data_IF_896364014356
#
_entry.id   IF_896364014356
#
_cell.length_a   1.000
_cell.length_b   1.000
_cell.length_c   1.000
_cell.angle_alpha   90.00
_cell.angle_beta   90.00
_cell.angle_gamma   90.00
#
_symmetry.space_group_name_H-M   'P 1'
#
loop_
_entity.id
_entity.type
_entity.pdbx_description
1 polymer ?
#
# COMPACT_ATOMS: atom_id res chain seq x y z
N UNK A 1 -4.17 -7.35 29.15
CA UNK A 1 -3.09 -7.87 27.85
C UNK A 1 -1.93 -6.96 27.36
N UNK A 2 -0.59 -7.60 27.31
CA UNK A 2 0.08 -6.66 27.68
C UNK A 2 0.53 -6.27 25.80
N UNK A 3 0.99 -4.90 25.88
CA UNK A 3 1.17 -4.15 24.83
C UNK A 3 2.48 -4.62 24.32
N UNK A 4 2.79 -5.23 23.04
CA UNK A 4 3.78 -5.32 22.26
C UNK A 4 3.85 -4.31 21.69
N UNK A 5 5.41 -3.33 21.63
CA UNK A 5 5.64 -2.73 20.23
C UNK A 5 6.59 -3.30 19.39
N UNK A 6 6.16 -2.54 18.08
CA UNK A 6 6.37 -3.31 16.32
C UNK A 6 7.41 -2.11 16.59
N UNK A 7 8.48 -3.26 15.87
CA UNK A 7 9.67 -3.31 15.86
C UNK A 7 9.93 -3.57 14.04
N UNK A 8 11.14 -2.71 13.16
CA UNK A 8 11.24 -3.37 12.06
C UNK A 8 12.15 -4.87 12.38
N UNK A 9 11.90 -5.75 11.82
CA UNK A 9 12.50 -7.33 11.50
C UNK A 9 11.58 -7.98 12.79
N UNK A 10 10.48 -7.84 13.44
CA UNK A 10 9.35 -8.14 13.88
C UNK A 10 8.41 -8.70 13.11
N UNK A 11 8.39 -10.12 13.32
CA UNK A 11 7.52 -11.20 12.06
C UNK A 11 6.65 -12.06 13.24
N UNK A 12 4.57 -12.03 12.22
CA UNK A 12 4.00 -12.76 13.08
C UNK A 12 3.49 -13.60 11.40
N UNK A 13 3.52 -15.22 11.90
CA UNK A 13 3.65 -15.86 11.05
C UNK A 13 2.08 -16.71 11.50
N UNK A 14 0.95 -17.05 10.18
CA UNK A 14 0.24 -17.89 10.44
C UNK A 14 0.11 -18.86 9.07
N UNK A 15 -1.28 -19.76 8.83
CA UNK A 15 -1.68 -20.38 8.15
C UNK A 15 -1.21 -19.99 6.17
N UNK A 16 -0.17 -20.19 5.76
CA UNK A 16 -0.10 -19.40 4.72
C UNK A 16 0.22 -18.02 4.54
N UNK A 17 -0.13 -17.41 5.49
CA UNK A 17 0.49 -15.82 5.50
C UNK A 17 1.90 -15.88 6.28
N UNK A 18 2.19 -14.78 6.30
CA UNK A 18 3.25 -13.59 7.24
C UNK A 18 2.84 -12.34 7.07
N UNK A 19 3.28 -11.18 8.25
CA UNK A 19 3.09 -10.34 8.61
C UNK A 19 4.72 -9.70 9.07
N UNK A 20 4.78 -8.90 8.49
CA UNK A 20 6.29 -8.15 8.63
C UNK A 20 6.68 -7.07 9.08
N UNK A 21 6.69 -6.47 10.10
CA UNK A 21 7.08 -4.41 10.52
C UNK A 21 8.46 -4.42 9.30
N UNK A 22 7.93 -3.44 8.90
CA UNK A 22 9.61 -2.96 8.08
C UNK A 22 9.98 -1.53 8.44
N UNK A 23 9.03 -0.90 9.63
CA UNK A 23 9.60 0.48 10.09
C UNK A 23 8.36 0.75 11.31
N UNK A 24 9.05 0.90 12.15
CA UNK A 24 10.07 1.95 12.61
C UNK A 24 11.10 1.42 12.65
N UNK A 25 12.78 1.68 13.16
CA UNK A 25 13.39 0.64 13.86
C UNK A 25 13.72 1.28 14.83
N UNK A 26 13.95 -0.14 15.74
CA UNK A 26 14.38 -0.42 17.18
C UNK A 26 15.11 0.95 17.46
N UNK A 27 15.91 1.18 16.53
CA UNK A 27 16.83 2.49 17.32
C UNK A 27 16.38 3.74 17.55
N UNK A 28 15.11 3.79 16.58
CA UNK A 28 14.80 5.17 17.03
C UNK A 28 14.01 5.78 18.21
N UNK A 29 13.54 4.53 18.66
CA UNK A 29 13.05 4.47 20.36
C UNK A 29 14.18 5.50 21.41
N UNK A 30 15.46 5.11 21.12
CA UNK A 30 16.84 5.67 21.89
C UNK A 30 16.86 6.96 21.91
N UNK A 31 16.07 7.90 20.78
CA UNK A 31 16.38 9.04 20.22
C UNK A 31 15.23 10.22 20.66
N UNK A 32 14.39 9.30 21.62
CA UNK A 32 13.27 10.40 22.16
C UNK A 32 12.20 10.71 21.26
N UNK A 33 11.09 9.72 21.86
CA UNK A 33 9.60 9.53 21.06
C UNK A 33 9.34 10.98 20.52
N UNK A 34 9.37 11.34 19.33
CA UNK A 34 8.58 12.43 18.62
C UNK A 34 6.94 12.15 18.09
N UNK A 35 6.27 12.40 18.43
CA UNK A 35 4.50 12.26 17.97
C UNK A 35 4.47 12.51 16.51
N UNK A 36 5.76 12.06 15.47
CA UNK A 36 5.41 12.54 14.58
C UNK A 36 4.59 11.47 13.34
N UNK A 37 4.34 11.31 11.88
CA UNK A 37 4.03 10.60 10.91
C UNK A 37 5.25 9.68 10.57
N UNK A 38 6.48 10.17 10.65
CA UNK A 38 8.01 9.34 10.51
C UNK A 38 8.06 8.23 11.13
N UNK A 39 7.56 8.15 12.09
CA UNK A 39 7.65 7.00 12.89
C UNK A 39 6.21 5.60 13.08
N UNK A 40 4.87 6.27 11.70
CA UNK A 40 4.47 5.00 11.40
C UNK A 40 4.75 3.94 11.54
N UNK A 41 3.86 3.17 11.45
CA UNK A 41 4.13 1.45 11.66
C UNK A 41 3.90 1.48 9.96
N UNK A 42 4.95 0.29 9.14
CA UNK A 42 4.83 -0.28 8.25
C UNK A 42 4.97 -1.60 8.18
N UNK A 43 4.16 -2.12 7.14
CA UNK A 43 3.73 -3.75 7.51
C UNK A 43 3.89 -4.30 6.34
N UNK A 44 4.26 -5.70 6.10
CA UNK A 44 4.33 -6.16 4.73
C UNK A 44 3.51 -7.90 5.54
N UNK A 45 2.26 -7.56 4.83
CA UNK A 45 2.01 -8.95 4.57
C UNK A 45 2.22 -9.70 3.06
N UNK A 46 2.89 -10.43 3.38
CA UNK A 46 3.19 -11.98 2.26
C UNK A 46 2.26 -13.03 2.20
N UNK A 47 1.31 -13.36 1.18
CA UNK A 47 0.56 -14.77 1.08
C UNK A 47 1.13 -15.36 -0.14
N UNK A 48 1.93 -16.55 0.04
CA UNK A 48 2.48 -16.90 -1.41
C UNK A 48 3.39 -15.71 -1.99
N UNK A 49 3.34 -15.44 -2.88
CA UNK A 49 3.70 -14.79 -4.40
C UNK A 49 2.96 -12.99 -4.04
N UNK A 50 1.92 -13.05 -3.07
CA UNK A 50 1.26 -11.54 -3.11
C UNK A 50 1.87 -10.98 -1.88
N UNK A 51 1.97 -9.64 -2.24
CA UNK A 51 2.71 -9.01 -1.45
C UNK A 51 1.55 -7.33 -1.02
N UNK A 52 1.54 -7.03 0.28
CA UNK A 52 0.76 -6.28 0.31
C UNK A 52 1.04 -5.15 1.65
N UNK A 53 1.97 -4.05 0.75
CA UNK A 53 2.29 -2.80 1.72
C UNK A 53 1.64 -1.72 2.86
N UNK A 54 1.71 -1.82 3.53
CA UNK A 54 0.57 -1.03 4.72
C UNK A 54 1.71 -0.04 5.15
N UNK A 55 1.22 1.18 4.73
CA UNK A 55 2.57 1.93 5.04
C UNK A 55 1.67 3.45 5.92
N UNK A 56 0.75 3.43 6.75
CA UNK A 56 -0.12 4.19 7.82
C UNK A 56 0.29 5.28 7.03
N UNK A 57 0.36 6.82 7.71
CA UNK A 57 0.75 7.79 7.74
C UNK A 57 2.57 8.59 7.31
N UNK A 58 3.02 7.16 6.90
CA UNK A 58 4.17 7.44 6.74
C UNK A 58 4.56 8.99 5.62
N UNK A 59 5.71 9.49 6.37
CA UNK A 59 6.15 10.61 5.35
C UNK A 59 7.46 10.59 4.76
N UNK A 60 8.01 11.42 4.37
CA UNK A 60 9.27 11.73 3.28
C UNK A 60 10.61 11.28 4.43
N UNK A 61 10.07 11.68 5.38
CA UNK A 61 11.86 11.03 6.50
C UNK A 61 11.90 9.52 6.68
N UNK A 62 10.35 9.24 6.83
CA UNK A 62 10.22 7.86 7.69
C UNK A 62 10.42 7.07 5.94
N UNK A 63 10.35 7.33 4.76
CA UNK A 63 10.65 7.04 3.77
C UNK A 63 11.73 6.63 3.48
N UNK A 64 12.58 7.97 3.67
CA UNK A 64 14.42 7.87 3.28
C UNK A 64 14.91 6.67 4.25
N UNK A 65 14.50 6.97 5.67
CA UNK A 65 14.69 5.34 6.63
C UNK A 65 14.65 4.07 5.67
N UNK A 66 13.73 4.45 5.31
CA UNK A 66 12.73 2.84 4.70
C UNK A 66 13.67 2.15 3.41
N UNK A 67 13.69 3.74 2.88
CA UNK A 67 14.62 3.15 1.92
C UNK A 67 15.79 2.43 1.98
N UNK A 68 16.37 3.58 3.07
CA UNK A 68 18.00 3.28 3.14
C UNK A 68 18.41 1.54 4.60
N UNK A 69 17.16 0.95 4.95
CA UNK A 69 16.88 0.04 5.65
C UNK A 69 17.85 -1.25 4.88
N UNK A 70 17.62 -1.15 3.63
CA UNK A 70 17.57 -2.35 2.61
C UNK A 70 16.99 -3.24 2.16
N UNK A 71 15.77 -3.27 2.86
CA UNK A 71 14.69 -3.53 2.57
C UNK A 71 14.10 -3.65 1.74
N UNK A 72 13.18 -5.24 1.00
CA UNK A 72 12.85 -5.24 0.01
C UNK A 72 11.05 -4.85 0.23
N UNK A 73 11.17 -3.46 -0.35
CA UNK A 73 9.61 -3.35 -0.71
C UNK A 73 8.57 -3.74 -1.86
N UNK A 74 8.83 -3.94 -2.66
CA UNK A 74 8.16 -4.67 -3.79
C UNK A 74 7.13 -5.04 -3.33
N UNK A 75 5.93 -4.73 -4.10
CA UNK A 75 4.62 -5.08 -3.24
C UNK A 75 3.57 -4.96 -4.70
N UNK A 76 2.74 -6.13 -4.97
CA UNK A 76 1.35 -6.24 -5.58
C UNK A 76 0.77 -4.49 -4.94
N UNK A 77 0.11 -4.76 -3.97
CA UNK A 77 -1.17 -3.55 -3.59
C UNK A 77 -0.12 -2.86 -2.24
N UNK A 78 -0.24 -1.63 -2.66
CA UNK A 78 0.14 -0.64 -1.66
C UNK A 78 -1.21 0.02 -1.40
N UNK A 79 -0.96 -0.12 0.14
CA UNK A 79 -2.12 1.42 0.27
C UNK A 79 -1.53 2.66 0.89
N UNK A 80 -1.39 3.15 0.30
CA UNK A 80 -1.01 4.74 0.08
C UNK A 80 -0.51 5.54 1.55
N UNK A 81 0.47 5.67 1.34
CA UNK A 81 0.56 6.37 2.92
C UNK A 81 0.16 7.23 2.89
N UNK A 82 -0.30 7.94 3.94
CA UNK A 82 -0.39 9.51 4.56
C UNK A 82 -2.12 9.63 3.92
N UNK A 83 -2.82 9.02 3.56
CA UNK A 83 -4.13 9.01 2.77
C UNK A 83 -4.00 9.91 1.07
N UNK A 84 -2.77 10.05 0.80
CA UNK A 84 -1.96 10.65 -0.52
C UNK A 84 -1.68 11.78 -0.19
N UNK A 85 -1.16 12.36 1.23
CA UNK A 85 -0.95 13.51 1.38
C UNK A 85 0.45 14.04 0.61
N UNK A 86 0.58 14.93 0.22
CA UNK A 86 1.88 15.85 -0.40
C UNK A 86 3.21 15.32 0.35
N UNK A 87 3.45 15.26 1.48
CA UNK A 87 4.35 14.65 2.65
C UNK A 87 4.53 13.68 2.08
N UNK A 88 4.41 12.93 1.26
CA UNK A 88 4.43 11.11 1.38
C UNK A 88 4.26 10.86 -0.24
N UNK A 89 4.67 9.41 -0.61
CA UNK A 89 5.01 8.83 -1.67
C UNK A 89 5.88 9.76 -2.97
N UNK A 90 7.30 9.94 -2.11
CA UNK A 90 8.22 10.31 -2.56
C UNK A 90 8.31 9.29 -4.24
N UNK A 91 9.07 9.77 -5.01
CA UNK A 91 9.45 8.66 -6.62
C UNK A 91 10.65 8.00 -6.15
N UNK A 92 11.36 8.20 -5.29
CA UNK A 92 12.60 6.73 -4.47
C UNK A 92 11.45 6.12 -4.35
N UNK A 93 10.77 5.83 -2.85
CA UNK A 93 9.47 5.05 -2.76
C UNK A 93 8.74 4.61 -3.84
N UNK A 94 8.62 5.39 -4.43
CA UNK A 94 7.53 4.22 -5.08
C UNK A 94 8.08 3.54 -6.47
N UNK A 95 9.27 3.83 -6.89
CA UNK A 95 10.16 3.06 -7.44
C UNK A 95 10.74 1.99 -6.87
N UNK A 96 11.04 2.08 -5.23
CA UNK A 96 11.17 0.85 -4.49
C UNK A 96 9.79 0.14 -4.82
N UNK A 97 8.77 0.23 -4.42
CA UNK A 97 7.58 -0.57 -4.50
C UNK A 97 7.19 -1.08 -5.60
N UNK A 98 6.87 -0.19 -6.45
CA UNK A 98 6.47 -0.30 -8.09
C UNK A 98 5.29 -1.22 -7.78
N UNK A 99 4.16 -0.33 -7.20
CA UNK A 99 2.60 -1.36 -6.69
C UNK A 99 1.96 -1.47 -8.43
N UNK A 100 1.48 -2.46 -8.76
CA UNK A 100 0.72 -2.53 -10.08
C UNK A 100 -0.94 -2.34 -9.56
N UNK A 101 -1.25 -2.17 -8.04
CA UNK A 101 -2.55 -1.32 -7.74
C UNK A 101 -1.94 -0.63 -6.37
N UNK A 102 -2.56 0.52 -6.30
CA UNK A 102 -3.05 1.55 -5.20
C UNK A 102 -3.94 1.82 -4.60
N UNK A 103 -4.42 1.46 -2.99
CA UNK A 103 -5.12 1.99 -1.94
C UNK A 103 -4.98 3.37 -1.69
N UNK A 104 -6.20 4.21 -2.13
CA UNK A 104 -6.46 5.78 -1.41
C UNK A 104 -7.44 5.60 -0.25
N UNK A 105 -6.62 5.24 0.98
CA UNK A 105 -8.01 5.61 2.07
C UNK A 105 -8.29 6.84 2.51
N UNK A 106 -9.29 7.47 1.68
CA UNK A 106 -9.42 8.94 1.72
C UNK A 106 -11.07 8.91 1.94
N UNK A 107 -11.20 9.93 2.68
CA UNK A 107 -13.18 10.19 3.15
C UNK A 107 -13.25 11.30 1.98
N UNK A 108 -14.54 11.77 2.69
CA UNK A 108 -14.64 13.16 2.17
C UNK A 108 -14.08 14.31 1.73
N UNK A 109 -13.63 15.05 0.56
CA UNK A 109 -12.32 15.85 0.65
C UNK A 109 -12.43 16.82 1.71
N UNK A 110 -11.50 16.83 2.58
CA UNK A 110 -11.40 17.39 3.60
C UNK A 110 -10.17 17.31 3.57
N UNK A 111 -9.53 18.91 3.92
CA UNK A 111 -8.04 19.08 3.96
C UNK A 111 -7.31 18.61 2.99
N UNK A 112 -7.55 18.54 1.96
CA UNK A 112 -6.49 18.28 0.61
C UNK A 112 -5.86 17.15 -0.03
N UNK A 113 -6.49 15.59 1.07
CA UNK A 113 -6.23 14.62 0.20
C UNK A 113 -7.14 13.72 -0.17
N UNK A 114 -6.60 13.03 -1.37
CA UNK A 114 -5.41 12.77 -1.48
C UNK A 114 -5.12 14.05 -2.62
N UNK A 115 -3.88 14.60 -2.64
CA UNK A 115 -3.31 15.58 -3.54
C UNK A 115 -3.11 15.01 -4.78
N UNK A 116 -3.69 15.52 -5.48
CA UNK A 116 -3.35 15.65 -7.17
C UNK A 116 -2.34 15.09 -7.71
N UNK A 117 -1.13 15.59 -7.12
CA UNK A 117 0.10 15.85 -7.31
C UNK A 117 0.48 14.05 -6.83
N UNK A 118 0.44 13.77 -5.77
CA UNK A 118 0.24 12.49 -6.04
C UNK A 118 -0.27 11.43 -6.06
N UNK A 119 -1.67 11.71 -6.66
CA UNK A 119 -2.44 11.00 -7.62
C UNK A 119 -1.60 10.51 -9.24
N UNK A 120 -0.77 11.79 -9.50
CA UNK A 120 -0.62 11.25 -10.59
C UNK A 120 0.84 11.37 -11.13
N UNK A 121 0.98 10.65 -9.47
CA UNK A 121 2.93 9.71 -9.46
C UNK A 121 2.00 8.66 -9.77
N UNK A 122 1.58 7.92 -9.10
CA UNK A 122 0.73 6.87 -9.42
C UNK A 122 0.42 6.30 -10.45
N UNK A 123 -0.65 7.28 -11.56
CA UNK A 123 -0.78 7.30 -12.74
C UNK A 123 0.14 7.38 -13.70
N UNK A 124 1.45 7.90 -13.30
CA UNK A 124 2.66 8.01 -14.56
C UNK A 124 3.78 6.61 -14.29
N UNK A 125 2.86 5.96 -12.72
CA UNK A 125 3.42 4.63 -12.64
C UNK A 125 2.80 3.64 -13.10
N UNK A 126 2.05 3.93 -13.78
CA UNK A 126 0.71 2.85 -14.02
C UNK A 126 -0.28 2.06 -13.29
N UNK A 127 0.35 2.35 -12.01
CA UNK A 127 -0.62 1.58 -11.36
C UNK A 127 -1.88 1.91 -11.25
N UNK A 128 -2.91 0.90 -11.03
CA UNK A 128 -4.53 1.18 -11.00
C UNK A 128 -4.45 1.28 -9.41
N UNK A 129 -5.51 2.33 -9.18
CA UNK A 129 -5.81 3.63 -8.43
C UNK A 129 -6.88 3.00 -7.92
N UNK A 130 -7.47 3.12 -6.35
CA UNK A 130 -8.75 3.02 -6.13
C UNK A 130 -8.72 3.91 -4.83
N UNK A 131 -10.16 4.30 -4.86
CA UNK A 131 -9.75 5.87 -3.61
C UNK A 131 -11.20 5.23 -2.78
N UNK A 132 -11.46 5.06 -1.98
CA UNK A 132 -12.46 4.92 -0.60
C UNK A 132 -13.70 5.60 -0.56
N UNK A 133 -13.15 7.27 -1.17
CA UNK A 133 -14.31 8.27 -1.12
C UNK A 133 -14.75 8.24 -2.44
N UNK A 134 -14.21 7.49 -3.53
CA UNK A 134 -14.87 7.52 -4.67
C UNK A 134 -15.61 6.06 -4.92
N UNK A 135 -14.64 4.77 -4.56
CA UNK A 135 -14.72 3.35 -4.67
C UNK A 135 -15.68 2.68 -3.81
N UNK A 136 -15.73 3.55 -2.48
CA UNK A 136 -16.63 2.70 -1.38
C UNK A 136 -15.10 1.78 -0.73
N UNK A 137 -15.53 0.74 0.46
CA UNK A 137 -14.65 -0.27 0.48
C UNK A 137 -14.29 -0.75 -0.49
N UNK A 138 -12.83 -0.97 -0.27
CA UNK A 138 -11.28 -1.93 -1.55
C UNK A 138 -11.43 -3.51 -0.78
N UNK A 139 -12.23 -4.50 -1.41
CA UNK A 139 -11.52 -5.75 -1.04
C UNK A 139 -10.61 -6.46 -1.52
N UNK A 140 -9.72 -7.05 -0.68
CA UNK A 140 -8.13 -7.72 -1.88
C UNK A 140 -8.74 -9.31 -1.56
N UNK A 141 -8.80 -10.14 -2.04
CA UNK A 141 -9.01 -11.78 -1.89
C UNK A 141 -7.15 -12.45 -2.51
N UNK A 142 -6.72 -13.04 -2.28
CA UNK A 142 -5.62 -13.56 -2.71
C UNK A 142 -5.27 -15.32 -2.47
N UNK A 143 -5.31 -15.87 -3.07
CA UNK A 143 -5.28 -17.31 -3.20
C UNK A 143 -3.37 -17.76 -2.93
N UNK A 144 -2.74 -16.71 -2.77
CA UNK A 144 -1.48 -16.69 -2.65
C UNK A 144 -0.58 -16.74 -3.94
N UNK A 145 -0.96 -17.03 -4.85
CA UNK A 145 -0.50 -17.13 -6.52
C UNK A 145 -1.27 -16.01 -7.24
N UNK A 146 -2.29 -15.50 -6.98
CA UNK A 146 -3.49 -14.41 -7.80
C UNK A 146 -3.59 -13.37 -6.57
N UNK A 147 -4.16 -12.18 -6.99
CA UNK A 147 -4.53 -11.51 -6.03
C UNK A 147 -5.77 -10.33 -7.34
N UNK A 148 -6.82 -10.55 -6.08
CA UNK A 148 -8.15 -9.59 -6.76
C UNK A 148 -8.21 -8.28 -5.87
N UNK A 149 -8.47 -7.17 -6.66
CA UNK A 149 -9.22 -5.72 -6.06
C UNK A 149 -10.73 -6.02 -6.59
N UNK A 150 -11.78 -5.64 -5.50
CA UNK A 150 -12.82 -5.31 -5.79
C UNK A 150 -13.32 -3.73 -5.41
N UNK A 151 -14.13 -3.15 -5.99
CA UNK A 151 -14.57 -1.65 -5.41
C UNK A 151 -16.41 -2.31 -5.36
N UNK A 152 -16.45 -1.94 -3.39
CA UNK A 152 -17.86 -2.20 -3.44
C UNK A 152 -18.75 -1.11 -3.82
N UNK A 153 -18.69 0.22 -3.93
CA UNK A 153 -19.82 1.00 -4.98
C UNK A 153 -19.72 0.87 -6.39
N UNK A 154 -18.72 0.44 -7.06
CA UNK A 154 -18.46 0.62 -8.85
C UNK A 154 -18.38 -1.38 -9.00
N UNK A 155 -19.19 -1.63 -8.70
CA UNK A 155 -19.45 -3.37 -9.19
C UNK A 155 -19.07 -3.64 -10.52
N UNK A 156 -18.01 -4.03 -10.88
CA UNK A 156 -17.26 -4.54 -12.29
C UNK A 156 -16.10 -3.51 -12.04
N UNK A 157 -16.13 -2.98 -11.43
CA UNK A 157 -14.59 -2.53 -11.09
C UNK A 157 -13.44 -3.62 -10.23
N UNK A 158 -12.93 -3.99 -11.32
CA UNK A 158 -12.12 -5.48 -10.89
C UNK A 158 -10.80 -5.10 -11.12
N UNK A 159 -9.86 -5.52 -10.62
CA UNK A 159 -8.21 -5.84 -10.74
C UNK A 159 -8.10 -7.22 -10.56
N UNK A 160 -7.16 -7.73 -11.42
CA UNK A 160 -7.48 -9.17 -11.06
C UNK A 160 -5.63 -9.16 -11.36
N UNK A 161 -4.11 -10.17 -10.93
CA UNK A 161 -3.13 -9.99 -11.78
C UNK A 161 -2.53 -11.31 -10.55
N UNK A 162 -1.25 -11.82 -11.30
CA UNK A 162 -0.66 -12.36 -10.62
C UNK A 162 0.25 -11.80 -9.45
N UNK A 163 0.80 -12.52 -8.50
CA UNK A 163 2.13 -12.13 -7.34
C UNK A 163 3.05 -12.45 -7.83
N UNK A 164 4.19 -11.38 -7.78
CA UNK A 164 5.58 -11.29 -8.44
C UNK A 164 5.38 -10.72 -9.55
N UNK A 165 4.49 -9.81 -10.14
CA UNK A 165 4.43 -8.58 -10.88
C UNK A 165 5.01 -8.80 -12.41
N UNK A 166 4.49 -8.32 -13.32
CA UNK A 166 5.06 -8.00 -14.30
C UNK A 166 4.10 -8.42 -15.37
N UNK A 167 2.88 -8.92 -15.02
CA UNK A 167 2.29 -8.34 -16.58
C UNK A 167 0.73 -8.12 -15.88
N UNK A 168 0.70 -6.69 -16.54
CA UNK A 168 -0.43 -6.08 -16.39
C UNK A 168 -1.87 -6.62 -17.41
N UNK A 169 -1.95 -7.77 -16.87
CA UNK A 169 -3.37 -8.48 -17.43
C UNK A 169 -4.57 -7.84 -17.95
N UNK A 170 -4.19 -6.25 -18.77
CA UNK A 170 -5.61 -6.11 -19.30
C UNK A 170 -6.94 -6.89 -18.67
N UNK A 171 -7.43 -7.20 -18.01
CA UNK A 171 -8.89 -7.55 -17.91
C UNK A 171 -9.63 -6.47 -19.01
N UNK A 172 -10.31 -7.56 -20.03
CA UNK A 172 -10.80 -6.37 -21.55
C UNK A 172 -12.08 -6.13 -20.46
N UNK A 173 -12.70 -4.32 -20.91
CA UNK A 173 -13.68 -4.07 -20.47
C UNK A 173 -14.86 -4.91 -21.53
N UNK A 174 -15.53 -5.37 -20.26
CA UNK A 174 -17.11 -6.16 -20.72
C UNK A 174 -17.38 -5.58 -21.43
N UNK A 175 -17.71 -5.92 -22.97
CA UNK A 175 -18.49 -5.07 -24.16
C UNK A 175 -19.94 -5.24 -23.51
N UNK A 176 -20.22 -3.89 -23.39
CA UNK A 176 -21.97 -3.30 -23.44
C UNK A 176 -22.44 -4.23 -24.36
N UNK A 177 -23.03 -5.20 -24.17
CA UNK A 177 -24.14 -5.91 -25.14
C UNK A 177 -24.99 -4.70 -25.29
N UNK A 178 -25.16 -4.31 -26.65
CA UNK A 178 -26.48 -3.79 -26.90
C UNK A 178 -27.49 -4.63 -26.74
N UNK A 179 -28.75 -3.64 -26.30
CA UNK A 179 -30.14 -4.30 -26.01
C UNK A 179 -30.73 -4.30 -27.94
#
# INVERSE_FOLDING_TARGET
MPLHRLWRGMKVSGRGYRIEALHPSAAREAVGYRRDNDHSVVLRLVHGKVRVLLASDLERRGERELLRSGENLRAEVLRVPHHGSRTSSSWAFLRRVRPPAAVISAGRPCRGHPSEKVVSRYRRLGAKIYRTDRDGAVRLWSDGKTYRLESARRPGRRFEAKGEGMALTRVAAERRRPD
#
